data_IF_371047131231
#
_entry.id   IF_371047131231
#
_cell.length_a   1.000
_cell.length_b   1.000
_cell.length_c   1.000
_cell.angle_alpha   90.00
_cell.angle_beta   90.00
_cell.angle_gamma   90.00
#
_symmetry.space_group_name_H-M   'P 1'
#
loop_
_entity.id
_entity.type
_entity.pdbx_description
1 polymer ?
#
# COMPACT_ATOMS: atom_id res chain seq x y z
N UNK A 1 -43.07 40.26 41.66
CA UNK A 1 -42.82 39.34 40.33
C UNK A 1 -41.22 39.28 39.95
N UNK A 2 -40.62 37.66 40.32
CA UNK A 2 -39.17 37.99 39.76
C UNK A 2 -39.06 37.25 38.56
N UNK A 3 -38.64 37.84 37.45
CA UNK A 3 -38.82 36.75 36.09
C UNK A 3 -36.85 36.44 36.29
N UNK A 4 -36.80 35.18 36.47
CA UNK A 4 -35.84 34.61 36.64
C UNK A 4 -35.60 33.83 34.72
N UNK A 5 -34.12 34.86 34.49
CA UNK A 5 -33.81 34.36 32.58
C UNK A 5 -33.16 33.49 32.99
N UNK A 6 -33.86 32.34 32.21
CA UNK A 6 -33.04 30.70 31.86
C UNK A 6 -32.26 30.95 30.49
N UNK A 7 -30.81 31.02 30.92
CA UNK A 7 -29.90 30.87 29.93
C UNK A 7 -29.48 29.51 29.45
N UNK A 8 -29.97 29.71 28.21
CA UNK A 8 -30.12 28.36 27.32
C UNK A 8 -28.50 28.19 26.50
N UNK A 9 -27.60 27.79 27.22
CA UNK A 9 -26.26 27.63 26.50
C UNK A 9 -26.37 26.24 25.53
N UNK A 10 -26.23 26.94 24.21
CA UNK A 10 -26.26 25.63 23.08
C UNK A 10 -24.78 25.38 23.19
N UNK A 11 -24.15 24.66 23.67
CA UNK A 11 -23.44 23.45 23.36
C UNK A 11 -22.75 23.14 21.77
N UNK A 12 -22.55 23.91 21.01
CA UNK A 12 -22.13 23.27 19.69
C UNK A 12 -20.92 22.66 19.85
N UNK A 13 -21.45 21.03 19.80
CA UNK A 13 -20.50 20.13 19.02
C UNK A 13 -20.11 20.41 17.76
N UNK A 14 -19.04 20.90 17.75
CA UNK A 14 -17.96 20.97 16.74
C UNK A 14 -17.79 19.21 16.31
N UNK A 15 -18.33 18.90 15.19
CA UNK A 15 -17.65 17.50 14.50
C UNK A 15 -16.76 18.13 13.78
N UNK A 16 -15.56 17.69 14.38
CA UNK A 16 -14.25 17.66 13.96
C UNK A 16 -14.28 16.71 12.88
N UNK A 17 -14.50 16.18 11.88
CA UNK A 17 -14.01 15.52 11.48
C UNK A 17 -12.56 15.36 10.70
N UNK A 18 -12.05 14.73 12.08
CA UNK A 18 -10.82 13.90 11.78
C UNK A 18 -10.86 13.22 10.25
N UNK A 19 -10.62 14.32 9.64
CA UNK A 19 -9.94 13.38 7.86
C UNK A 19 -9.05 12.66 8.20
N UNK A 20 -9.04 11.53 8.28
CA UNK A 20 -8.04 10.31 8.57
C UNK A 20 -6.78 10.63 7.25
N UNK A 21 -5.62 11.56 7.20
CA UNK A 21 -4.50 10.95 7.34
C UNK A 21 -4.41 9.89 7.14
N UNK A 22 -4.39 9.16 6.10
CA UNK A 22 -3.92 7.75 5.82
C UNK A 22 -2.13 7.72 6.44
N UNK A 23 -2.32 7.07 7.57
CA UNK A 23 -1.17 6.99 8.30
C UNK A 23 0.04 5.90 7.95
N UNK A 24 1.13 6.42 7.41
CA UNK A 24 2.13 5.56 7.13
C UNK A 24 2.04 4.15 7.87
N UNK A 25 2.24 2.76 7.11
CA UNK A 25 2.72 2.08 7.36
C UNK A 25 3.91 2.21 9.07
N UNK A 26 3.34 1.01 9.89
CA UNK A 26 4.45 1.34 11.03
C UNK A 26 5.60 0.89 10.43
N UNK A 27 6.56 1.74 10.88
CA UNK A 27 8.20 1.30 10.28
C UNK A 27 8.26 1.89 8.80
N UNK A 28 7.75 2.93 8.04
CA UNK A 28 7.83 3.28 7.05
C UNK A 28 7.43 4.48 6.83
N UNK A 29 8.17 5.57 6.03
CA UNK A 29 7.85 7.06 6.21
C UNK A 29 7.52 7.37 4.55
N UNK A 30 6.83 8.58 4.04
CA UNK A 30 6.76 8.68 3.28
C UNK A 30 7.78 9.75 2.17
N UNK A 31 8.11 8.68 1.44
CA UNK A 31 8.95 9.62 0.09
C UNK A 31 8.76 9.97 -1.08
N UNK A 32 7.77 9.59 -1.44
CA UNK A 32 6.83 10.03 -2.54
C UNK A 32 5.79 9.85 -2.48
N UNK A 33 4.86 10.99 -3.49
CA UNK A 33 3.30 11.02 -3.75
C UNK A 33 2.78 12.18 -4.62
N UNK A 34 1.49 11.75 -5.23
CA UNK A 34 0.61 12.64 -5.97
C UNK A 34 -0.99 12.92 -5.34
N UNK A 35 -0.99 13.57 -4.66
CA UNK A 35 -2.44 13.60 -4.49
C UNK A 35 -3.47 14.60 -5.14
N UNK A 36 -2.66 14.77 -6.13
CA UNK A 36 -3.65 14.89 -7.49
C UNK A 36 -4.49 16.07 -7.11
N UNK A 37 -3.94 17.33 -6.09
CA UNK A 37 -4.24 18.51 -5.77
C UNK A 37 -4.31 19.52 -6.79
N UNK A 38 -5.49 19.97 -7.27
CA UNK A 38 -5.16 21.11 -8.27
C UNK A 38 -6.37 22.25 -7.90
N UNK A 39 -5.95 23.34 -7.65
CA UNK A 39 -7.02 24.77 -8.00
C UNK A 39 -7.59 24.67 -9.04
N UNK A 40 -7.00 24.68 -9.94
CA UNK A 40 -7.82 24.64 -11.38
C UNK A 40 -7.66 23.39 -12.07
N UNK A 41 -8.32 22.79 -13.13
CA UNK A 41 -8.25 21.68 -13.84
C UNK A 41 -6.92 21.55 -14.94
N UNK A 42 -6.21 20.50 -14.28
CA UNK A 42 -4.87 20.10 -15.02
C UNK A 42 -5.09 18.74 -15.49
N UNK A 43 -3.69 18.96 -16.14
CA UNK A 43 -2.87 17.51 -16.49
C UNK A 43 -2.07 17.20 -15.55
N UNK A 44 -2.05 15.63 -15.62
CA UNK A 44 -0.35 15.62 -14.40
C UNK A 44 0.98 16.06 -14.89
N UNK A 45 1.71 16.61 -13.48
CA UNK A 45 2.87 16.54 -13.44
C UNK A 45 3.57 16.26 -14.23
N UNK A 46 3.86 16.61 -15.52
CA UNK A 46 5.29 16.00 -16.25
C UNK A 46 6.53 15.66 -15.45
N UNK A 47 6.95 16.35 -14.21
CA UNK A 47 8.21 16.05 -13.83
C UNK A 47 7.87 14.64 -12.88
N UNK A 48 6.47 14.21 -12.41
CA UNK A 48 6.52 12.94 -11.77
C UNK A 48 5.91 11.99 -12.81
N UNK A 49 5.26 12.21 -14.09
CA UNK A 49 5.03 11.19 -15.10
C UNK A 49 4.93 11.60 -16.23
N UNK A 50 5.21 10.57 -16.91
CA UNK A 50 5.66 10.22 -18.20
C UNK A 50 4.44 9.26 -19.05
N UNK A 51 4.44 9.47 -20.05
CA UNK A 51 3.36 8.65 -20.73
C UNK A 51 3.86 7.62 -22.01
N UNK A 52 3.36 6.36 -22.00
CA UNK A 52 3.57 5.59 -23.07
C UNK A 52 2.63 6.03 -24.12
N UNK A 53 2.69 5.83 -25.45
CA UNK A 53 1.15 6.28 -26.18
C UNK A 53 1.94 5.01 -27.58
N UNK A 54 0.70 4.67 -28.08
CA UNK A 54 0.45 3.80 -29.28
C UNK A 54 -1.05 3.14 -28.93
N UNK A 55 -0.70 1.94 -30.21
CA UNK A 55 -2.08 1.43 -30.43
C UNK A 55 -1.85 -0.19 -31.34
N UNK A 56 -1.00 -0.65 -30.61
CA UNK A 56 -0.76 -2.25 -31.01
C UNK A 56 -1.11 -3.16 -29.85
N UNK A 57 -1.78 -3.24 -29.21
CA UNK A 57 -3.11 -4.37 -28.58
C UNK A 57 -1.72 -4.38 -27.53
N UNK A 58 -0.80 -3.86 -26.99
CA UNK A 58 -0.10 -4.00 -26.19
C UNK A 58 0.09 -5.52 -25.45
N UNK A 59 0.62 -6.44 -26.33
CA UNK A 59 0.39 -7.69 -25.77
C UNK A 59 -0.86 -8.29 -25.46
N UNK A 60 -1.91 -7.78 -25.44
CA UNK A 60 -3.08 -8.54 -24.25
C UNK A 60 -3.99 -8.27 -25.78
N UNK A 61 -4.26 -7.56 -27.03
CA UNK A 61 -4.82 -7.50 -28.02
C UNK A 61 -5.96 -6.20 -27.36
N UNK A 62 -5.28 -5.49 -26.77
CA UNK A 62 -6.24 -4.75 -26.11
C UNK A 62 -6.66 -3.16 -27.73
N UNK A 63 -7.63 -2.99 -27.07
CA UNK A 63 -8.23 -1.93 -28.32
C UNK A 63 -8.29 -0.57 -28.27
N UNK A 64 -7.47 -0.14 -27.49
CA UNK A 64 -7.59 1.41 -27.53
C UNK A 64 -6.12 2.26 -27.74
N UNK A 65 -6.15 3.05 -28.31
CA UNK A 65 -4.43 3.90 -28.72
C UNK A 65 -4.57 4.79 -27.50
N UNK A 66 -3.31 4.37 -26.95
CA UNK A 66 -2.63 5.43 -25.36
C UNK A 66 -2.31 6.42 -25.79
N UNK A 67 -2.82 7.98 -25.30
CA UNK A 67 -2.51 9.19 -26.12
C UNK A 67 -1.36 9.96 -24.72
N UNK A 68 -0.79 10.89 -24.77
CA UNK A 68 0.13 11.34 -23.97
C UNK A 68 -1.03 12.58 -23.05
N UNK A 69 -1.73 12.15 -22.44
CA UNK A 69 -3.01 13.24 -21.60
C UNK A 69 -4.10 14.05 -22.33
N UNK A 70 -4.11 13.70 -23.72
CA UNK A 70 -5.15 14.80 -24.69
C UNK A 70 -5.19 14.05 -26.04
N UNK A 71 -6.44 13.68 -26.41
CA UNK A 71 -6.48 13.06 -28.01
C UNK A 71 -7.67 13.88 -28.40
N UNK A 72 -6.81 14.99 -29.28
CA UNK A 72 -7.78 15.93 -30.20
C UNK A 72 -7.89 17.15 -29.08
N UNK A 73 -9.68 17.03 -28.46
CA UNK A 73 -10.05 17.80 -28.09
C UNK A 73 -10.39 17.19 -26.48
N UNK A 74 -10.05 15.89 -26.57
CA UNK A 74 -10.13 15.56 -25.16
C UNK A 74 -9.44 15.31 -24.41
N UNK A 75 -9.06 16.13 -23.15
CA UNK A 75 -8.72 15.76 -21.79
C UNK A 75 -9.04 14.41 -21.76
N UNK A 76 -7.99 13.36 -21.39
CA UNK A 76 -8.36 12.05 -21.38
C UNK A 76 -7.58 11.69 -19.45
N UNK A 77 -6.39 12.40 -18.76
CA UNK A 77 -5.76 12.29 -17.70
C UNK A 77 -6.19 14.14 -17.16
N UNK A 78 -7.31 13.67 -16.34
CA UNK A 78 -7.73 15.20 -15.95
C UNK A 78 -7.53 15.33 -14.36
N UNK A 79 -7.07 16.10 -14.31
CA UNK A 79 -6.90 16.49 -12.29
C UNK A 79 -8.04 17.46 -12.44
N UNK A 80 -9.13 17.19 -11.63
CA UNK A 80 -10.16 18.19 -11.45
C UNK A 80 -10.54 17.48 -9.96
N UNK A 81 -11.02 18.61 -8.99
CA UNK A 81 -12.16 17.82 -7.96
C UNK A 81 -11.40 16.99 -6.83
N UNK A 82 -9.71 17.61 -7.05
CA UNK A 82 -8.80 16.69 -6.31
C UNK A 82 -8.90 15.16 -6.53
N UNK A 83 -9.07 14.73 -7.31
CA UNK A 83 -8.61 13.60 -7.93
C UNK A 83 -8.06 13.62 -9.32
N UNK A 84 -7.39 12.73 -9.98
CA UNK A 84 -7.21 12.03 -11.49
C UNK A 84 -8.24 11.12 -12.12
N UNK A 85 -8.52 11.76 -13.08
CA UNK A 85 -9.27 10.73 -13.80
C UNK A 85 -8.79 10.33 -15.14
N UNK A 86 -8.35 8.81 -14.91
CA UNK A 86 -7.95 8.39 -16.44
C UNK A 86 -9.32 8.10 -16.82
N UNK A 87 -9.54 8.17 -18.24
CA UNK A 87 -10.70 8.37 -19.46
C UNK A 87 -10.36 7.75 -20.31
N UNK A 88 -10.99 6.63 -20.38
CA UNK A 88 -11.38 6.21 -22.04
C UNK A 88 -12.69 6.50 -22.66
N UNK A 89 -12.66 6.99 -24.10
CA UNK A 89 -13.97 7.26 -24.94
C UNK A 89 -13.58 6.32 -26.17
N UNK A 90 -15.01 5.63 -26.67
CA UNK A 90 -14.78 5.20 -27.73
C UNK A 90 -14.77 6.04 -28.96
N UNK A 91 -13.67 6.46 -29.40
CA UNK A 91 -13.24 7.56 -30.31
C UNK A 91 -12.41 7.02 -31.08
N UNK A 92 -12.32 7.32 -32.74
CA UNK A 92 -11.47 6.51 -33.60
C UNK A 92 -10.28 7.63 -33.51
N UNK A 93 -9.09 6.52 -33.14
CA UNK A 93 -7.78 7.31 -33.29
C UNK A 93 -6.83 6.73 -33.78
N UNK A 94 -6.03 6.97 -34.95
CA UNK A 94 -5.12 6.26 -35.87
C UNK A 94 -6.34 4.79 -36.30
N UNK A 95 -5.89 3.62 -36.22
CA UNK A 95 -6.24 2.56 -36.54
C UNK A 95 -7.52 1.41 -34.97
N UNK A 96 -7.45 2.71 -34.10
CA UNK A 96 -8.11 1.57 -32.75
C UNK A 96 -9.69 2.87 -32.59
N UNK A 97 -10.42 2.16 -32.29
CA UNK A 97 -11.45 2.65 -32.18
C UNK A 97 -11.91 3.57 -30.44
N UNK A 98 -11.44 3.60 -30.06
CA UNK A 98 -10.88 4.24 -28.57
C UNK A 98 -9.72 4.37 -28.13
N UNK A 99 -9.60 5.45 -27.30
CA UNK A 99 -8.61 6.45 -26.56
C UNK A 99 -8.48 5.79 -25.33
N UNK A 100 -7.04 6.25 -25.02
CA UNK A 100 -7.20 6.18 -23.30
C UNK A 100 -6.23 6.65 -22.76
N UNK A 101 -5.75 6.39 -21.47
CA UNK A 101 -4.25 6.65 -21.03
C UNK A 101 -3.15 5.44 -20.82
N UNK A 102 -1.89 5.30 -20.40
CA UNK A 102 -0.92 4.58 -19.90
C UNK A 102 0.26 5.78 -19.56
N UNK A 103 0.07 5.99 -18.02
CA UNK A 103 1.21 6.47 -17.75
C UNK A 103 1.61 6.13 -16.50
N UNK A 104 3.17 5.93 -16.37
CA UNK A 104 4.45 5.30 -15.59
C UNK A 104 4.95 6.87 -14.70
N UNK A 105 5.41 6.38 -13.07
CA UNK A 105 6.30 7.48 -12.52
C UNK A 105 7.26 7.45 -13.46
N UNK A 106 8.31 8.56 -12.83
CA UNK A 106 9.72 8.80 -13.95
C UNK A 106 10.50 8.47 -12.45
N UNK A 107 10.05 8.40 -11.34
CA UNK A 107 10.76 7.30 -9.89
C UNK A 107 10.44 6.21 -10.07
N UNK A 108 11.72 5.84 -9.53
CA UNK A 108 11.39 3.95 -9.17
C UNK A 108 12.02 3.71 -8.14
N UNK A 109 11.23 2.64 -7.55
CA UNK A 109 11.90 2.39 -6.30
C UNK A 109 12.53 0.68 -6.20
N UNK A 110 13.00 0.40 -4.93
CA UNK A 110 13.54 -1.06 -4.71
C UNK A 110 13.20 -1.18 -3.16
N UNK A 111 12.19 -2.44 -3.11
CA UNK A 111 11.26 -2.66 -1.85
C UNK A 111 10.21 -0.56 -1.04
N UNK A 112 9.51 -1.56 -0.18
CA UNK A 112 8.38 0.02 0.24
C UNK A 112 7.11 -0.52 0.19
N UNK A 113 6.27 0.11 0.59
CA UNK A 113 5.03 0.08 0.79
C UNK A 113 4.01 1.08 -0.51
N UNK A 114 4.13 0.22 -1.05
CA UNK A 114 2.70 1.33 -2.21
C UNK A 114 1.39 1.20 -2.17
N UNK A 115 1.05 2.67 -2.00
CA UNK A 115 -0.73 2.19 -2.17
C UNK A 115 -0.84 3.47 -3.17
N UNK A 116 -2.71 3.09 -3.79
CA UNK A 116 -3.02 4.15 -4.41
C UNK A 116 -4.87 3.82 -3.38
N UNK A 117 -5.33 5.43 -3.78
CA UNK A 117 -6.65 5.16 -3.26
C UNK A 117 -7.53 5.38 -4.34
N UNK A 118 -8.43 4.87 -4.77
CA UNK A 118 -9.36 5.42 -5.98
C UNK A 118 -10.39 4.07 -6.41
N UNK A 119 -11.28 5.07 -6.97
CA UNK A 119 -12.64 3.94 -7.55
C UNK A 119 -12.61 3.35 -9.03
N UNK A 120 -12.62 2.54 -9.63
CA UNK A 120 -12.60 1.74 -10.48
C UNK A 120 -13.57 1.25 -11.53
N UNK A 121 -13.64 1.85 -12.72
CA UNK A 121 -14.57 1.68 -14.09
C UNK A 121 -15.44 0.01 -13.64
N UNK A 122 -16.83 0.26 -13.56
CA UNK A 122 -17.59 -0.73 -14.05
C UNK A 122 -17.58 -1.15 -15.42
N UNK A 123 -18.27 -1.71 -15.98
CA UNK A 123 -18.91 -2.42 -17.40
C UNK A 123 -18.14 -3.77 -17.84
N UNK A 124 -18.33 -4.46 -18.35
CA UNK A 124 -17.75 -5.46 -19.48
C UNK A 124 -16.68 -4.61 -19.93
N UNK A 125 -15.88 -5.10 -20.34
CA UNK A 125 -14.88 -4.51 -21.59
C UNK A 125 -13.64 -3.55 -21.20
N UNK A 126 -14.05 -3.27 -20.03
CA UNK A 126 -12.67 -2.01 -19.13
C UNK A 126 -12.13 -3.05 -18.16
N UNK A 127 -10.50 -2.57 -18.25
CA UNK A 127 -9.56 -3.43 -17.07
C UNK A 127 -8.82 -1.92 -16.63
N UNK A 128 -8.91 -1.74 -15.82
CA UNK A 128 -8.05 -0.76 -15.28
C UNK A 128 -6.61 -1.32 -14.26
N UNK A 129 -5.65 -0.79 -14.16
CA UNK A 129 -4.39 -1.66 -13.87
C UNK A 129 -3.77 0.16 -12.86
N UNK A 130 -3.45 -0.90 -11.81
CA UNK A 130 -2.19 -0.66 -10.30
C UNK A 130 -1.01 -1.21 -10.45
N UNK A 131 0.07 -1.21 -11.28
CA UNK A 131 1.09 -2.23 -11.29
C UNK A 131 2.55 -1.33 -11.53
N UNK A 132 3.80 -2.36 -11.80
CA UNK A 132 4.79 -2.08 -11.52
C UNK A 132 5.76 -2.98 -12.78
N UNK A 133 6.53 -2.00 -13.15
CA UNK A 133 7.68 -2.72 -14.16
C UNK A 133 9.12 -2.34 -13.80
N UNK A 134 9.89 -3.54 -14.06
CA UNK A 134 11.77 -2.94 -13.74
C UNK A 134 12.05 -1.84 -14.44
N UNK A 135 12.81 -1.02 -13.68
CA UNK A 135 13.40 0.34 -14.67
C UNK A 135 14.67 -0.03 -15.65
N UNK A 136 15.22 -1.35 -15.28
CA UNK A 136 15.67 -1.96 -16.74
C UNK A 136 15.08 -2.97 -17.53
N UNK A 137 14.39 -2.83 -17.64
CA UNK A 137 13.63 -4.00 -18.72
C UNK A 137 14.15 -4.17 -19.67
N UNK A 138 14.15 -5.89 -20.00
CA UNK A 138 14.84 -6.29 -21.54
C UNK A 138 14.13 -7.30 -21.75
N UNK A 139 13.57 -8.23 -21.10
CA UNK A 139 12.32 -9.01 -21.74
C UNK A 139 10.82 -9.88 -20.31
N UNK A 140 10.09 -9.65 -20.94
CA UNK A 140 9.02 -10.13 -20.01
C UNK A 140 8.63 -11.91 -20.47
N UNK A 141 8.55 -12.43 -19.40
CA UNK A 141 8.60 -12.08 -18.11
C UNK A 141 9.25 -12.40 -17.05
N UNK A 142 10.64 -12.37 -17.93
CA UNK A 142 11.90 -12.46 -17.04
C UNK A 142 12.52 -11.58 -16.29
N UNK A 143 12.36 -10.03 -16.30
CA UNK A 143 12.34 -8.96 -15.01
C UNK A 143 11.84 -8.93 -14.26
N UNK A 144 10.31 -9.51 -14.59
CA UNK A 144 9.76 -9.52 -13.22
C UNK A 144 8.17 -8.52 -13.88
N UNK A 145 7.07 -8.42 -13.37
CA UNK A 145 6.12 -8.09 -12.94
C UNK A 145 5.13 -8.08 -11.87
N UNK A 146 4.70 -6.51 -10.78
CA UNK A 146 4.33 -7.36 -10.09
C UNK A 146 2.88 -6.20 -10.39
N UNK A 147 1.63 -6.86 -10.12
CA UNK A 147 0.60 -6.12 -10.04
C UNK A 147 -0.12 -6.13 -8.87
N UNK A 148 -0.39 -4.93 -8.40
CA UNK A 148 -0.88 -4.15 -7.14
C UNK A 148 -2.48 -4.46 -7.16
N UNK A 149 -2.77 -4.11 -8.46
CA UNK A 149 -4.24 -3.89 -8.64
C UNK A 149 -5.01 -3.81 -9.81
N UNK A 150 -5.27 -4.76 -10.03
CA UNK A 150 -6.33 -5.24 -11.40
C UNK A 150 -7.51 -5.24 -11.48
N UNK A 151 -8.51 -4.73 -12.27
CA UNK A 151 -10.01 -4.41 -12.26
C UNK A 151 -10.32 -4.69 -13.52
N UNK A 152 -11.33 -6.35 -13.63
CA UNK A 152 -11.92 -6.06 -15.12
C UNK A 152 -13.55 -6.14 -14.88
N UNK A 153 -13.83 -5.07 -15.76
CA UNK A 153 -15.40 -4.62 -15.76
C UNK A 153 -16.58 -5.66 -15.88
N UNK A 154 -16.13 -6.89 -16.53
CA UNK A 154 -17.16 -7.85 -15.77
C UNK A 154 -16.70 -9.53 -14.81
N UNK A 155 -16.18 -8.82 -13.73
CA UNK A 155 -16.52 -9.40 -12.89
C UNK A 155 -16.32 -8.06 -11.43
N UNK A 156 -17.75 -7.55 -11.25
CA UNK A 156 -17.66 -6.57 -10.54
C UNK A 156 -17.31 -7.11 -9.09
N UNK A 157 -16.60 -5.96 -8.46
CA UNK A 157 -16.25 -5.60 -7.26
C UNK A 157 -15.23 -7.00 -6.85
N UNK A 158 -14.28 -7.12 -8.12
CA UNK A 158 -13.61 -8.05 -7.27
C UNK A 158 -12.00 -7.71 -8.18
N UNK A 159 -11.45 -7.44 -7.63
CA UNK A 159 -9.77 -6.95 -7.63
C UNK A 159 -8.74 -8.61 -7.41
N UNK A 160 -7.55 -7.86 -8.48
CA UNK A 160 -6.70 -9.22 -8.22
C UNK A 160 -5.23 -8.61 -7.85
N UNK A 161 -4.22 -9.26 -7.47
CA UNK A 161 -2.74 -8.83 -7.00
C UNK A 161 -2.35 -10.17 -7.62
N UNK A 162 -1.21 -9.67 -8.87
CA UNK A 162 -0.66 -10.67 -9.43
C UNK A 162 1.44 -10.45 -9.22
N UNK A 163 1.64 -11.77 -9.41
CA UNK A 163 3.32 -11.49 -9.90
C UNK A 163 3.43 -12.30 -11.32
N UNK A 164 4.59 -11.34 -12.09
CA UNK A 164 4.81 -12.11 -13.44
C UNK A 164 6.22 -12.63 -13.00
N UNK A 165 6.95 -13.95 -13.61
CA UNK A 165 8.31 -14.11 -13.61
C UNK A 165 8.73 -15.33 -14.84
N UNK A 166 9.64 -15.42 -14.99
CA UNK A 166 9.93 -16.35 -16.19
C UNK A 166 9.07 -18.07 -15.92
N UNK A 167 9.17 -18.17 -14.11
CA UNK A 167 8.72 -19.24 -13.79
C UNK A 167 7.19 -19.59 -13.44
N UNK A 168 6.66 -18.02 -13.35
CA UNK A 168 5.46 -17.78 -13.06
C UNK A 168 4.55 -16.80 -13.97
N UNK A 169 4.04 -16.97 -14.87
CA UNK A 169 3.19 -16.15 -15.80
C UNK A 169 1.83 -16.42 -15.99
N UNK A 170 1.04 -15.81 -16.56
CA UNK A 170 -0.18 -16.11 -17.30
C UNK A 170 -0.14 -16.83 -18.37
N UNK A 171 0.77 -16.60 -19.69
CA UNK A 171 1.11 -17.71 -20.38
C UNK A 171 1.39 -19.12 -20.68
N UNK A 172 2.60 -19.13 -19.58
CA UNK A 172 2.65 -20.53 -18.96
C UNK A 172 1.28 -21.00 -17.79
N UNK A 173 0.68 -20.35 -17.49
CA UNK A 173 -0.45 -20.96 -16.25
C UNK A 173 -0.35 -21.26 -15.72
N UNK A 174 0.98 -20.82 -14.69
CA UNK A 174 1.87 -20.79 -13.34
C UNK A 174 1.87 -19.37 -13.12
N UNK A 175 1.13 -18.51 -13.12
CA UNK A 175 1.05 -17.07 -12.54
C UNK A 175 1.02 -17.24 -10.68
N UNK A 176 1.29 -16.30 -9.71
CA UNK A 176 0.82 -16.16 -8.73
C UNK A 176 0.17 -15.08 -8.75
N UNK A 177 -1.33 -15.45 -8.04
CA UNK A 177 -2.30 -14.53 -8.08
C UNK A 177 -3.35 -14.78 -7.08
N UNK A 178 -4.04 -13.84 -6.31
CA UNK A 178 -5.08 -13.82 -5.49
C UNK A 178 -6.03 -13.11 -5.50
N UNK A 179 -7.09 -12.68 -5.54
CA UNK A 179 -8.63 -11.75 -6.31
C UNK A 179 -9.16 -11.54 -4.63
N UNK A 180 -9.69 -10.74 -4.75
CA UNK A 180 -10.41 -9.58 -3.11
C UNK A 180 -11.53 -9.91 -4.11
N UNK A 181 -12.51 -9.83 -3.06
CA UNK A 181 -14.25 -9.39 -3.14
C UNK A 181 -14.14 -7.89 -2.48
N UNK A 182 -14.58 -6.99 -3.16
CA UNK A 182 -14.75 -5.64 -2.45
C UNK A 182 -16.19 -5.26 -2.60
N UNK A 183 -16.68 -4.52 -1.83
CA UNK A 183 -18.12 -3.67 -1.74
C UNK A 183 -18.31 -2.68 -2.76
N UNK A 184 -18.72 -2.22 -3.67
CA UNK A 184 -19.05 -1.04 -4.13
C UNK A 184 -17.51 -0.31 -4.76
N UNK A 185 -16.80 -1.17 -4.99
CA UNK A 185 -15.40 -0.73 -5.95
C UNK A 185 -15.43 0.35 -7.10
N UNK A 186 -16.85 0.54 -7.26
CA UNK A 186 -17.36 0.95 -8.68
C UNK A 186 -17.60 2.59 -8.35
N UNK A 187 -18.19 2.44 -6.95
CA UNK A 187 -18.83 3.49 -6.85
C UNK A 187 -18.14 4.28 -5.42
N UNK A 188 -17.30 3.59 -4.77
CA UNK A 188 -16.61 4.64 -3.61
C UNK A 188 -14.70 4.12 -3.86
N UNK A 189 -14.41 4.89 -2.94
CA UNK A 189 -12.81 4.90 -2.98
C UNK A 189 -12.25 3.59 -1.94
N UNK A 190 -11.46 2.83 -2.66
CA UNK A 190 -10.80 1.89 -1.76
C UNK A 190 -9.40 2.09 -1.93
N UNK A 191 -8.63 1.92 -0.91
CA UNK A 191 -7.05 1.60 -0.59
C UNK A 191 -6.67 0.71 -1.21
N UNK A 192 -5.94 0.55 -2.36
CA UNK A 192 -5.23 -0.55 -2.83
C UNK A 192 -3.14 -0.61 -2.58
N UNK A 193 -2.78 -1.36 -2.17
CA UNK A 193 -1.74 -1.24 -1.18
C UNK A 193 -1.05 -2.44 -1.93
N UNK A 194 0.68 -2.62 -1.99
CA UNK A 194 1.65 -3.32 -1.44
C UNK A 194 2.51 -3.38 -0.74
N UNK A 195 3.00 -4.25 -0.07
CA UNK A 195 4.41 -4.19 0.89
C UNK A 195 5.39 -5.07 -0.13
N UNK A 196 6.08 -4.53 -0.19
CA UNK A 196 7.27 -5.44 -0.99
C UNK A 196 8.63 -5.20 -0.26
N UNK A 197 9.14 -6.25 0.28
CA UNK A 197 10.58 -6.66 0.91
C UNK A 197 11.91 -7.06 0.00
N UNK A 198 12.40 -7.29 0.94
CA UNK A 198 13.57 -8.46 0.33
C UNK A 198 12.86 -10.05 0.38
N UNK A 199 12.21 -10.35 1.32
CA UNK A 199 11.07 -11.38 1.43
C UNK A 199 9.83 -11.98 0.87
N UNK A 200 9.14 -10.82 0.71
CA UNK A 200 8.03 -11.11 -0.06
C UNK A 200 6.94 -9.71 -0.56
N UNK A 201 6.47 -10.25 -1.51
CA UNK A 201 5.31 -8.93 -2.18
C UNK A 201 4.00 -9.54 -1.47
N UNK A 202 2.98 -8.64 -0.84
CA UNK A 202 1.96 -8.53 0.19
C UNK A 202 1.08 -7.70 -0.46
N UNK A 203 -0.14 -7.90 -1.23
CA UNK A 203 -0.92 -7.08 -1.59
C UNK A 203 -2.20 -6.88 -0.40
N UNK A 204 -2.38 -5.71 -0.53
CA UNK A 204 -3.66 -5.42 0.36
C UNK A 204 -4.64 -4.61 -0.62
N UNK A 205 -6.13 -4.79 0.32
CA UNK A 205 -7.30 -3.54 -0.12
C UNK A 205 -7.72 -3.42 1.40
N UNK A 206 -7.70 -2.16 1.64
CA UNK A 206 -8.73 -1.02 2.66
C UNK A 206 -7.59 -1.77 4.17
N UNK A 207 -6.05 -1.65 3.88
CA UNK A 207 -5.19 -2.10 4.90
C UNK A 207 -5.00 -4.01 5.11
N UNK A 208 -6.30 -4.51 4.74
CA UNK A 208 -6.20 -6.15 5.02
C UNK A 208 -5.73 -7.03 4.10
N UNK A 209 -4.49 -7.74 4.24
CA UNK A 209 -3.51 -8.19 3.24
C UNK A 209 -4.68 -9.80 2.50
N UNK A 210 -4.53 -9.69 1.57
CA UNK A 210 -5.18 -11.04 0.79
C UNK A 210 -4.34 -11.75 -0.28
N UNK A 211 -2.79 -11.11 -0.68
CA UNK A 211 -1.93 -11.84 -1.50
C UNK A 211 -0.93 -12.08 -1.03
N UNK A 212 0.01 -13.03 -0.97
CA UNK A 212 1.34 -13.25 -0.08
C UNK A 212 2.01 -14.11 -1.77
N UNK A 213 3.09 -13.43 -2.50
CA UNK A 213 4.19 -13.85 -2.96
C UNK A 213 5.47 -13.82 -2.32
N UNK A 214 6.09 -14.99 -1.53
CA UNK A 214 7.61 -15.03 -1.02
C UNK A 214 8.68 -15.75 -1.54
N UNK A 215 9.92 -15.14 -1.63
CA UNK A 215 10.95 -15.58 -2.07
C UNK A 215 11.50 -16.68 -1.82
N UNK A 216 12.18 -17.35 -2.32
CA UNK A 216 12.15 -19.17 -2.09
C UNK A 216 13.64 -18.49 -1.60
N UNK A 217 14.65 -17.76 -1.76
CA UNK A 217 15.88 -17.20 -1.48
C UNK A 217 17.25 -18.44 -1.98
N UNK A 218 16.45 -19.10 -3.17
CA UNK A 218 17.63 -19.84 -4.35
C UNK A 218 18.39 -19.24 -5.02
N UNK A 219 17.94 -17.22 -4.77
CA UNK A 219 18.95 -16.65 -6.12
C UNK A 219 18.76 -16.33 -7.59
N UNK A 220 17.92 -16.96 -7.60
CA UNK A 220 17.60 -17.61 -8.76
C UNK A 220 16.46 -16.09 -9.68
N UNK A 221 16.61 -15.65 -10.63
CA UNK A 221 15.97 -15.21 -11.25
C UNK A 221 14.86 -15.00 -12.53
N UNK A 222 15.26 -16.27 -12.68
CA UNK A 222 13.68 -16.90 -12.62
C UNK A 222 12.34 -17.00 -12.03
N UNK A 223 12.71 -17.42 -10.81
CA UNK A 223 11.70 -17.13 -10.00
C UNK A 223 11.32 -15.90 -8.93
N UNK A 224 12.34 -15.47 -8.99
CA UNK A 224 12.32 -13.78 -7.91
C UNK A 224 13.28 -13.07 -8.31
N UNK A 225 12.74 -12.19 -9.68
CA UNK A 225 13.85 -11.31 -10.13
C UNK A 225 12.92 -9.30 -9.05
N UNK A 226 12.61 -9.89 -8.03
CA UNK A 226 12.39 -9.02 -7.85
C UNK A 226 13.44 -8.03 -6.33
N UNK A 227 14.87 -7.83 -7.18
CA UNK A 227 15.77 -7.00 -6.27
C UNK A 227 16.07 -5.85 -6.98
N UNK A 228 15.56 -5.47 -8.17
CA UNK A 228 15.82 -4.36 -8.71
C UNK A 228 14.88 -3.03 -8.52
N UNK A 229 15.34 -1.87 -9.00
CA UNK A 229 14.08 -1.28 -8.82
C UNK A 229 13.13 -1.15 -10.24
N UNK A 230 11.50 -0.95 -9.82
CA UNK A 230 11.07 -0.54 -10.59
C UNK A 230 9.93 0.40 -10.24
N UNK A 231 9.77 0.82 -11.25
CA UNK A 231 8.39 2.45 -11.65
C UNK A 231 6.92 1.74 -11.51
N UNK A 232 6.43 2.65 -10.96
CA UNK A 232 4.39 2.67 -10.60
C UNK A 232 3.70 2.90 -12.26
N UNK A 233 2.68 2.02 -12.90
CA UNK A 233 2.31 2.14 -13.84
C UNK A 233 0.91 2.52 -13.77
N UNK A 234 0.03 2.78 -14.02
CA UNK A 234 -1.73 3.17 -13.83
C UNK A 234 -2.20 3.02 -15.92
N UNK A 235 -2.83 2.70 -16.05
CA UNK A 235 -3.75 2.55 -16.91
C UNK A 235 -5.40 2.33 -17.22
N UNK A 236 -5.70 2.60 -17.58
CA UNK A 236 -6.97 1.79 -18.50
C UNK A 236 -7.40 1.52 -19.67
N UNK A 237 -7.27 0.07 -19.93
CA UNK A 237 -7.26 -0.96 -21.15
C UNK A 237 -8.51 -0.72 -21.77
N UNK A 238 -9.22 -0.88 -22.80
CA UNK A 238 -10.81 -1.65 -23.39
C UNK A 238 -10.37 -2.88 -24.02
N UNK A 239 -10.75 -3.71 -23.73
CA UNK A 239 -11.00 -5.27 -24.78
C UNK A 239 -9.95 -5.80 -23.62
N UNK A 240 -9.31 -6.45 -24.83
CA UNK A 240 -8.31 -7.34 -24.75
C UNK A 240 -8.62 -9.08 -24.53
N UNK A 241 -7.31 -9.66 -23.98
CA UNK A 241 -7.26 -10.98 -23.89
C UNK A 241 -8.25 -11.05 -22.90
N UNK A 242 -8.35 -10.17 -21.39
CA UNK A 242 -8.89 -10.50 -20.33
C UNK A 242 -9.92 -9.79 -20.25
N UNK A 243 -10.11 -7.99 -20.10
CA UNK A 243 -11.09 -7.19 -20.22
C UNK A 243 -12.01 -7.40 -21.09
N UNK A 244 -11.63 -7.97 -22.47
CA UNK A 244 -12.72 -8.10 -23.30
C UNK A 244 -13.29 -9.71 -23.31
N UNK A 245 -12.68 -10.63 -22.61
CA UNK A 245 -13.07 -12.30 -22.19
C UNK A 245 -14.60 -12.52 -22.57
N UNK A 246 -15.26 -11.62 -21.63
CA UNK A 246 -16.77 -11.47 -21.41
C UNK A 246 -17.24 -10.90 -23.01
N UNK A 247 -16.39 -10.21 -23.72
CA UNK A 247 -17.02 -9.20 -24.32
C UNK A 247 -17.30 -7.86 -24.08
N UNK A 248 -17.56 -7.05 -24.60
CA UNK A 248 -17.25 -5.76 -24.54
C UNK A 248 -18.91 -4.89 -24.56
N UNK A 249 -19.25 -4.60 -23.87
CA UNK A 249 -20.54 -3.59 -23.49
C UNK A 249 -20.54 -2.75 -24.55
N UNK A 250 -21.70 -2.36 -25.06
CA UNK A 250 -21.66 -1.30 -25.81
C UNK A 250 -21.76 -0.01 -25.24
N UNK A 251 -21.80 0.39 -24.40
CA UNK A 251 -21.66 1.72 -23.22
C UNK A 251 -20.45 1.55 -22.22
N UNK A 252 -19.44 0.50 -23.10
CA UNK A 252 -18.56 0.45 -21.95
C UNK A 252 -17.85 2.02 -22.00
N UNK A 253 -18.07 2.93 -22.65
CA UNK A 253 -16.90 3.97 -22.74
C UNK A 253 -18.19 4.90 -22.49
N UNK A 254 -18.42 6.08 -22.38
CA UNK A 254 -17.40 6.95 -21.54
C UNK A 254 -16.80 6.13 -19.97
N UNK A 255 -15.86 5.22 -19.65
CA UNK A 255 -15.07 4.69 -18.57
C UNK A 255 -14.36 5.84 -17.59
N UNK A 256 -14.48 5.87 -16.77
CA UNK A 256 -13.63 6.47 -15.80
C UNK A 256 -12.40 5.51 -14.39
N UNK A 257 -11.66 6.34 -14.27
CA UNK A 257 -10.78 5.62 -13.40
C UNK A 257 -10.40 6.76 -12.84
N UNK A 258 -10.97 6.85 -11.53
CA UNK A 258 -10.62 8.13 -10.45
C UNK A 258 -9.95 7.83 -9.49
N UNK A 259 -8.71 8.55 -9.41
CA UNK A 259 -7.45 7.94 -8.38
C UNK A 259 -7.59 9.26 -7.68
N UNK A 260 -7.69 9.29 -6.22
CA UNK A 260 -7.59 10.30 -5.07
C UNK A 260 -6.29 10.60 -5.18
N UNK A 261 -4.98 9.52 -4.89
CA UNK A 261 -3.59 9.83 -4.40
C UNK A 261 -3.19 8.25 -4.91
N UNK A 262 -1.61 8.59 -4.94
CA UNK A 262 -0.95 7.37 -5.06
C UNK A 262 0.56 7.98 -4.47
N UNK A 263 1.25 7.14 -3.44
CA UNK A 263 1.47 7.05 -2.78
C UNK A 263 2.85 5.82 -2.41
N UNK A 264 3.99 6.58 -1.71
CA UNK A 264 5.13 5.78 -1.76
C UNK A 264 5.41 5.60 -0.65
N UNK A 265 5.92 4.69 0.31
CA UNK A 265 7.01 4.62 1.56
C UNK A 265 8.19 3.95 1.39
N UNK A 266 8.58 4.27 1.94
CA UNK A 266 10.24 3.34 1.81
C UNK A 266 10.58 3.41 3.77
N UNK A 267 10.73 2.23 4.28
CA UNK A 267 11.10 1.94 5.66
C UNK A 267 12.02 2.87 6.05
N UNK A 268 12.02 3.19 7.18
CA UNK A 268 12.42 4.38 7.61
C UNK A 268 13.93 2.93 8.19
N UNK A 269 14.75 3.36 7.30
CA UNK A 269 16.53 2.51 8.19
C UNK A 269 16.96 3.69 9.84
N UNK A 270 15.57 3.15 10.52
CA UNK A 270 16.34 3.84 11.49
C UNK A 270 17.43 3.29 12.01
N UNK A 271 18.93 4.73 12.30
CA UNK A 271 19.48 3.64 12.73
C UNK A 271 20.09 3.31 14.05
N UNK A 272 18.54 2.70 14.59
CA UNK A 272 19.05 2.18 15.70
C UNK A 272 19.36 0.36 14.76
N UNK A 273 20.35 0.13 15.30
CA UNK A 273 21.20 -1.37 14.76
C UNK A 273 19.39 -2.10 14.81
N UNK A 274 19.44 -3.12 13.73
CA UNK A 274 18.57 -3.94 13.45
C UNK A 274 18.58 -4.57 15.22
N UNK A 275 17.07 -4.33 15.49
CA UNK A 275 17.29 -5.77 16.71
C UNK A 275 16.69 -6.61 15.92
N UNK A 276 17.85 -7.42 15.49
CA UNK A 276 17.89 -8.57 14.59
C UNK A 276 17.29 -9.59 15.58
N UNK A 277 16.36 -9.87 14.78
CA UNK A 277 15.52 -11.19 15.11
C UNK A 277 16.47 -12.30 16.58
N UNK A 278 15.46 -12.15 17.83
CA UNK A 278 15.10 -13.00 19.11
C UNK A 278 16.21 -14.35 18.39
N UNK A 279 17.79 -14.55 17.92
CA UNK A 279 18.12 -15.61 18.30
C UNK A 279 18.91 -15.50 19.16
N UNK A 280 19.36 -14.42 19.28
CA UNK A 280 20.69 -14.55 20.83
C UNK A 280 20.82 -13.03 21.65
N UNK A 281 19.26 -12.30 22.23
CA UNK A 281 19.07 -11.17 23.24
C UNK A 281 19.08 -12.44 24.37
N UNK A 282 20.15 -11.75 25.61
CA UNK A 282 20.14 -12.25 26.54
C UNK A 282 19.29 -11.74 27.34
N UNK A 283 18.46 -11.33 27.44
CA UNK A 283 17.00 -10.55 27.98
C UNK A 283 16.09 -11.70 27.24
N UNK A 284 14.96 -11.76 28.36
CA UNK A 284 14.03 -11.76 28.15
C UNK A 284 12.89 -11.98 29.22
N UNK A 285 11.83 -11.37 29.00
CA UNK A 285 10.30 -10.54 29.22
C UNK A 285 9.10 -11.54 29.07
N UNK A 286 8.75 -11.81 30.78
CA UNK A 286 7.77 -12.68 30.62
C UNK A 286 7.11 -12.94 31.96
N UNK A 287 5.32 -12.58 31.91
CA UNK A 287 4.37 -13.26 30.47
C UNK A 287 4.44 -12.07 30.28
N UNK A 288 3.61 -12.72 28.79
CA UNK A 288 3.39 -11.20 28.01
C UNK A 288 1.96 -11.09 28.08
N UNK A 289 1.37 -11.54 29.22
CA UNK A 289 0.40 -11.44 29.48
C UNK A 289 0.10 -11.63 30.54
N UNK A 290 0.51 -10.37 31.52
CA UNK A 290 0.68 -9.84 33.12
C UNK A 290 -0.90 -9.43 34.04
N UNK A 291 -1.14 -10.24 35.09
CA UNK A 291 -1.91 -9.40 36.25
C UNK A 291 -1.08 -8.75 37.37
N UNK A 292 -0.38 -9.35 38.21
CA UNK A 292 0.68 -7.99 38.89
C UNK A 292 2.07 -8.33 39.18
N UNK A 293 2.45 -9.19 38.15
CA UNK A 293 4.10 -9.30 37.95
C UNK A 293 4.85 -9.38 36.46
N UNK A 294 5.79 -8.83 35.85
CA UNK A 294 6.49 -9.32 34.96
C UNK A 294 7.92 -9.47 35.56
N UNK A 295 8.81 -10.45 35.20
CA UNK A 295 10.13 -10.94 34.97
C UNK A 295 10.65 -10.77 33.78
N UNK A 296 11.80 -10.01 33.86
CA UNK A 296 12.90 -9.43 33.29
C UNK A 296 13.64 -10.58 33.32
N UNK A 297 14.15 -11.26 32.80
CA UNK A 297 16.03 -12.15 32.76
C UNK A 297 17.07 -12.05 32.09
N UNK A 298 18.16 -11.83 32.77
CA UNK A 298 19.33 -12.05 31.71
C UNK A 298 20.00 -12.73 31.89
N UNK A 299 20.44 -13.96 30.50
CA UNK A 299 21.42 -14.72 30.84
C UNK A 299 22.95 -14.52 31.23
N UNK A 300 23.34 -12.77 30.96
CA UNK A 300 24.65 -12.83 31.38
C UNK A 300 24.89 -11.88 32.67
N UNK A 301 26.22 -11.82 33.28
CA UNK A 301 26.25 -10.82 34.69
C UNK A 301 26.57 -9.43 34.11
N UNK A 302 26.34 -9.01 33.26
CA UNK A 302 26.05 -7.59 33.45
C UNK A 302 24.96 -6.78 33.57
N UNK A 303 25.26 -5.81 34.43
CA UNK A 303 24.25 -4.81 34.76
C UNK A 303 23.61 -4.29 33.79
N UNK A 304 21.92 -4.22 33.56
CA UNK A 304 21.24 -3.73 32.52
C UNK A 304 20.35 -2.93 33.38
N UNK A 305 19.53 -2.04 32.43
CA UNK A 305 18.42 -1.26 32.47
C UNK A 305 17.32 -2.19 32.16
N UNK A 306 15.86 -1.81 32.86
CA UNK A 306 14.85 -1.76 32.23
C UNK A 306 14.15 -0.71 32.12
N UNK A 307 13.01 -0.57 31.16
CA UNK A 307 12.54 0.76 30.93
C UNK A 307 11.05 0.41 30.50
N UNK A 308 9.91 0.90 30.78
CA UNK A 308 8.47 0.40 30.41
C UNK A 308 7.62 1.90 29.92
N UNK A 309 7.23 1.53 29.02
CA UNK A 309 6.75 2.64 28.51
C UNK A 309 5.14 2.52 28.08
N UNK A 310 4.17 3.04 28.54
CA UNK A 310 2.45 2.85 27.62
C UNK A 310 2.62 2.95 26.31
N UNK A 311 1.46 2.79 25.79
CA UNK A 311 1.67 3.06 23.90
C UNK A 311 1.47 4.70 23.42
N UNK A 312 1.41 5.50 23.87
CA UNK A 312 1.89 7.01 24.12
C UNK A 312 3.44 7.26 23.98
N UNK A 313 3.93 6.27 24.09
CA UNK A 313 5.83 6.47 24.90
C UNK A 313 6.21 6.85 26.13
N UNK A 314 5.21 7.54 26.88
CA UNK A 314 4.94 7.85 28.21
C UNK A 314 5.69 7.29 29.49
N UNK A 315 6.87 7.25 29.90
CA UNK A 315 7.49 6.28 30.85
C UNK A 315 6.77 6.43 31.84
N UNK A 316 6.58 5.02 32.52
CA UNK A 316 5.71 4.48 33.08
C UNK A 316 6.87 4.04 34.84
N UNK A 317 7.82 3.61 34.40
CA UNK A 317 8.80 3.13 35.03
C UNK A 317 10.17 2.48 34.76
N UNK A 318 11.48 2.81 35.59
CA UNK A 318 12.76 2.53 34.76
C UNK A 318 13.43 2.47 36.21
N UNK A 319 14.53 0.80 35.89
CA UNK A 319 15.16 0.47 37.29
C UNK A 319 16.27 0.36 36.56
N UNK A 320 17.14 0.59 36.78
CA UNK A 320 18.74 0.40 36.45
C UNK A 320 19.58 -0.02 37.53
N UNK A 321 20.87 -0.78 36.96
CA UNK A 321 21.87 -1.73 37.80
C UNK A 321 21.16 -3.07 38.01
N UNK A 322 20.35 -3.25 37.36
CA UNK A 322 19.71 -4.32 37.57
C UNK A 322 20.27 -5.60 37.90
N UNK A 323 20.27 -6.80 38.21
CA UNK A 323 21.36 -7.93 37.81
C UNK A 323 20.35 -9.11 37.77
N UNK A 324 20.64 -10.27 37.24
CA UNK A 324 19.91 -11.92 37.29
C UNK A 324 18.53 -10.89 37.19
N UNK A 325 17.00 -11.81 37.07
CA UNK A 325 15.88 -12.06 36.95
C UNK A 325 15.74 -10.14 38.38
N UNK A 326 14.88 -9.58 37.28
CA UNK A 326 13.91 -8.35 37.61
C UNK A 326 12.73 -8.37 37.53
N UNK A 327 12.20 -8.25 38.92
CA UNK A 327 10.38 -8.43 39.38
C UNK A 327 10.34 -6.87 39.01
N UNK A 328 8.72 -6.70 38.35
CA UNK A 328 8.48 -5.43 37.74
C UNK A 328 7.10 -5.49 38.33
N UNK A 329 6.82 -4.66 39.72
CA UNK A 329 5.28 -5.18 40.50
C UNK A 329 4.18 -4.18 39.44
N UNK A 330 3.43 -4.91 38.68
CA UNK A 330 2.38 -4.08 38.13
C UNK A 330 1.37 -4.16 38.71
N UNK A 331 1.44 -4.40 39.31
CA UNK A 331 -0.35 -4.64 40.30
C UNK A 331 -1.23 -3.23 40.40
N UNK A 332 -0.97 -3.01 40.63
CA UNK A 332 -0.92 -1.01 41.21
C UNK A 332 -1.34 -0.27 39.46
N UNK A 333 -1.06 -1.13 38.40
CA UNK A 333 -1.37 -0.16 37.05
C UNK A 333 -2.35 -0.32 36.20
N UNK A 334 -2.76 0.76 34.83
CA UNK A 334 -4.03 0.29 34.85
C UNK A 334 -3.81 -1.14 33.57
N UNK A 335 -5.26 -1.34 33.11
CA UNK A 335 -5.22 -2.58 32.14
C UNK A 335 -4.62 -1.55 30.94
N UNK A 336 -4.15 -2.74 30.44
CA UNK A 336 -3.88 -2.05 28.95
C UNK A 336 -2.72 -2.48 28.25
N UNK A 337 -2.02 -2.13 27.27
CA UNK A 337 -0.52 -2.49 26.74
C UNK A 337 0.06 -1.61 27.20
N UNK A 338 1.78 -2.54 27.46
CA UNK A 338 2.81 -1.64 27.68
C UNK A 338 3.85 -2.25 27.24
N UNK A 339 5.25 -1.56 26.78
CA UNK A 339 6.14 -2.09 26.51
C UNK A 339 7.19 -2.04 27.11
N UNK A 340 7.78 -3.13 27.12
CA UNK A 340 8.53 -3.39 28.13
C UNK A 340 10.52 -3.34 27.60
N UNK A 341 11.47 -2.92 27.86
CA UNK A 341 13.00 -2.52 27.47
C UNK A 341 13.67 -2.88 28.09
N UNK A 342 14.35 -4.06 27.82
CA UNK A 342 15.61 -4.21 28.68
C UNK A 342 16.85 -3.97 28.16
N UNK A 343 18.29 -3.43 28.50
CA UNK A 343 19.53 -2.67 27.37
C UNK A 343 20.92 -2.74 28.69
N UNK A 344 21.95 -3.19 28.31
CA UNK A 344 22.80 -3.52 28.65
C UNK A 344 23.97 -2.54 27.87
N UNK A 345 23.20 -1.97 27.19
CA UNK A 345 24.02 -0.73 26.20
C UNK A 345 24.50 -1.14 24.99
N UNK A 346 24.92 -2.88 24.96
CA UNK A 346 25.72 -3.70 24.07
C UNK A 346 24.57 -4.27 23.18
N UNK A 347 23.50 -4.85 23.99
CA UNK A 347 22.30 -5.41 23.47
C UNK A 347 21.32 -5.34 23.98
N UNK A 348 20.02 -4.98 23.14
CA UNK A 348 18.78 -4.58 23.88
C UNK A 348 17.11 -5.60 23.64
N UNK A 349 16.31 -5.48 24.26
CA UNK A 349 15.45 -6.42 23.98
C UNK A 349 13.84 -5.66 24.21
N UNK A 350 12.62 -5.64 23.69
CA UNK A 350 11.66 -5.23 23.90
C UNK A 350 10.46 -6.18 24.00
N UNK A 351 9.99 -6.58 24.61
CA UNK A 351 8.33 -7.04 24.61
C UNK A 351 7.66 -6.18 24.78
N UNK A 352 6.27 -7.07 24.01
CA UNK A 352 4.73 -6.03 24.36
C UNK A 352 3.95 -7.16 25.62
N UNK A 353 3.47 -6.32 26.82
CA UNK A 353 3.00 -6.77 27.83
C UNK A 353 1.66 -6.13 27.44
N UNK A 354 0.94 -7.47 27.57
CA UNK A 354 -0.76 -6.66 28.20
C UNK A 354 -1.24 -7.17 30.01
N UNK A 355 -1.16 -5.95 30.35
CA UNK A 355 -2.10 -6.00 31.70
C UNK A 355 -3.70 -5.96 31.78
N UNK A 356 -3.48 -7.03 32.38
CA UNK A 356 -5.29 -7.54 33.08
C UNK A 356 -5.68 -7.00 34.36
#
# INVERSE_FOLDING_TARGET
MCYRSVLVQIILLGCCCLLGRAQAPEGYSLVWSDEFSASTPSLPDTNKWWYETGGSGWGNNELQYYVAGVAREDTLALISDGTLKIRALKKRYFSMDYVSIRMNTKENWKYGYFEMKAKVPGKRGSWAAFWMMPQNFTAWPLDGEIDIMEYVGYRPNVTQSSVHTQSYNHVAHTEKTATKNIANAETEFHVYGLEWTEDKITGYVDGIPYFTFANDKLGDKNTWPFDAPFYLKLNLAIGGNWGGLMGIDENVCPATYEIDYVRVYQSVKTDRPALDAQADSPFTITPTLARDKVVVSSDNSRKYTVSVTDLQGRLIEKLTNCMEDTIIDCSGWAKGLYVFTATNGVSSHSDKVIKN
#
